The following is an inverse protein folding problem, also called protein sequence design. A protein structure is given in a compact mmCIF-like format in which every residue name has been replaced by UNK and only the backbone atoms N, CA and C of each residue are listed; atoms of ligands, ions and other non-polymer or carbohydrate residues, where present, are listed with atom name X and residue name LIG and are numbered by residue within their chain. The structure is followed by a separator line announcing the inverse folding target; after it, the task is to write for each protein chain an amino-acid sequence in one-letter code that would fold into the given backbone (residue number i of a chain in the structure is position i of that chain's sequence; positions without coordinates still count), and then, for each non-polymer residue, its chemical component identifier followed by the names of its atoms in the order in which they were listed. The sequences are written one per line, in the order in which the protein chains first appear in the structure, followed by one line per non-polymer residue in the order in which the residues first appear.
data_IF_264444958758
#
_entry.id   IF_264444958758
#
_cell.length_a   1.000
_cell.length_b   1.000
_cell.length_c   1.000
_cell.angle_alpha   90.00
_cell.angle_beta   90.00
_cell.angle_gamma   90.00
#
_symmetry.space_group_name_H-M   'P 1'
#
loop_
_entity.id
_entity.type
_entity.pdbx_description
1 polymer ?
#
# COMPACT_ATOMS: atom_id res chain seq x y z
N UNK A 1 13.34 -3.58 -4.58
CA UNK A 1 12.38 -2.74 -3.64
C UNK A 1 11.02 -2.61 -3.79
N UNK A 2 9.99 -2.72 -3.55
CA UNK A 2 9.23 -2.02 -4.38
C UNK A 2 8.58 -0.68 -4.47
N UNK A 3 7.24 -0.94 -5.17
CA UNK A 3 6.87 0.44 -6.14
C UNK A 3 5.59 0.48 -5.98
N UNK A 4 5.63 1.68 -5.55
CA UNK A 4 4.18 2.47 -5.02
C UNK A 4 3.70 3.41 -6.28
N UNK A 5 2.16 3.30 -6.10
CA UNK A 5 1.66 4.49 -7.58
C UNK A 5 0.47 5.02 -7.15
N UNK A 6 0.04 5.95 -7.38
CA UNK A 6 -1.04 7.11 -6.67
C UNK A 6 -1.54 7.91 -7.57
N UNK A 7 -3.21 8.39 -7.76
CA UNK A 7 -2.98 9.15 -8.42
C UNK A 7 -4.50 9.42 -7.38
N UNK A 8 -5.06 11.31 -7.82
CA UNK A 8 -6.00 11.94 -7.48
C UNK A 8 -6.58 12.38 -8.56
N UNK A 9 -8.11 12.37 -8.93
CA UNK A 9 -8.85 13.52 -9.87
C UNK A 9 -9.52 14.33 -9.15
N UNK A 10 -8.85 15.51 -9.46
CA UNK A 10 -9.69 16.84 -9.02
C UNK A 10 -10.37 17.32 -9.62
N UNK A 11 -10.81 16.59 -10.65
CA UNK A 11 -12.16 16.69 -11.20
C UNK A 11 -13.54 16.24 -10.70
N UNK A 12 -13.13 15.49 -10.03
CA UNK A 12 -14.71 14.46 -8.81
C UNK A 12 -14.53 13.82 -9.73
N UNK A 13 -14.11 13.25 -10.46
CA UNK A 13 -13.84 11.97 -10.92
C UNK A 13 -13.71 10.65 -10.26
N UNK A 14 -14.32 9.39 -10.18
CA UNK A 14 -13.97 8.53 -9.42
C UNK A 14 -12.19 7.79 -10.14
N UNK A 15 -11.91 6.98 -9.33
CA UNK A 15 -10.34 6.96 -9.54
C UNK A 15 -11.03 5.37 -9.98
N UNK A 16 -10.21 4.83 -11.50
CA UNK A 16 -10.01 3.66 -12.03
C UNK A 16 -9.07 2.54 -11.81
N UNK A 17 -9.91 1.44 -11.12
CA UNK A 17 -9.25 0.45 -10.84
C UNK A 17 -7.58 0.15 -12.11
N UNK A 18 -8.85 -0.01 -12.72
CA UNK A 18 -7.94 -0.62 -14.40
C UNK A 18 -7.14 0.10 -14.56
N UNK A 19 -6.78 1.47 -14.30
CA UNK A 19 -5.89 2.63 -14.79
C UNK A 19 -4.54 2.59 -13.69
N UNK A 20 -5.40 1.85 -12.47
CA UNK A 20 -4.25 1.70 -11.48
C UNK A 20 -3.51 0.42 -11.63
N UNK A 21 -4.13 -0.95 -11.69
CA UNK A 21 -3.59 -2.05 -12.20
C UNK A 21 -2.42 -1.92 -13.42
N UNK A 22 -2.90 -0.94 -14.72
CA UNK A 22 -2.00 -0.60 -15.16
C UNK A 22 -0.71 0.20 -14.97
N UNK A 23 -0.76 1.12 -13.79
CA UNK A 23 0.10 1.78 -13.23
C UNK A 23 1.26 1.18 -12.73
N UNK A 24 0.77 -0.02 -11.83
CA UNK A 24 1.53 -0.80 -11.24
C UNK A 24 2.38 -2.05 -11.79
N UNK A 25 1.64 -2.41 -13.43
CA UNK A 25 2.52 -3.04 -14.48
C UNK A 25 3.43 -2.79 -14.79
N UNK A 26 3.75 -1.01 -14.88
CA UNK A 26 4.44 -0.75 -15.47
C UNK A 26 5.45 -0.68 -14.63
N UNK A 27 5.87 -1.02 -13.50
CA UNK A 27 6.48 -0.99 -12.09
C UNK A 27 6.88 -1.86 -11.60
N UNK A 28 6.34 -3.45 -12.60
CA UNK A 28 6.44 -4.43 -12.41
C UNK A 28 8.08 -5.12 -11.79
N UNK A 29 8.97 -4.71 -12.41
CA UNK A 29 10.04 -5.19 -12.34
C UNK A 29 10.33 -4.56 -10.73
N UNK A 30 10.06 -3.71 -10.33
CA UNK A 30 10.35 -3.51 -8.66
C UNK A 30 9.86 -4.03 -7.49
N UNK A 31 9.01 -5.25 -7.95
CA UNK A 31 8.20 -6.03 -7.12
C UNK A 31 7.54 -7.35 -7.90
N UNK A 32 7.91 -7.99 -7.89
CA UNK A 32 7.31 -8.38 -8.74
C UNK A 32 7.00 -9.88 -7.89
N UNK A 33 6.37 -9.99 -6.54
CA UNK A 33 6.43 -11.03 -5.76
C UNK A 33 4.43 -11.05 -5.43
N UNK A 34 4.27 -9.63 -5.35
CA UNK A 34 3.00 -9.57 -4.91
C UNK A 34 2.47 -7.95 -5.64
N UNK A 35 1.02 -7.94 -5.87
CA UNK A 35 0.39 -6.37 -6.26
C UNK A 35 -0.60 -6.15 -5.63
N UNK A 36 -1.29 -4.90 -5.66
CA UNK A 36 -2.31 -4.87 -4.84
C UNK A 36 -3.24 -3.24 -5.51
N UNK A 37 -3.70 -3.28 -5.61
CA UNK A 37 -4.53 -1.66 -5.72
C UNK A 37 -6.04 -1.41 -4.46
N UNK A 38 -6.15 -0.54 -4.24
CA UNK A 38 -6.65 0.92 -3.34
C UNK A 38 -7.49 1.88 -4.13
N UNK A 39 -8.87 1.70 -4.47
CA UNK A 39 -9.81 2.50 -5.09
C UNK A 39 -10.99 2.87 -3.99
N UNK A 40 -10.61 4.44 -3.64
CA UNK A 40 -11.71 5.48 -2.70
C UNK A 40 -12.51 6.36 -3.12
N UNK A 41 -13.70 6.56 -4.29
CA UNK A 41 -13.74 8.25 -4.72
C UNK A 41 -12.98 8.73 -5.56
N UNK A 42 -12.09 9.71 -5.36
CA UNK A 42 -11.42 10.00 -7.08
C UNK A 42 -9.96 9.71 -6.16
N UNK A 43 -9.65 9.28 -5.38
CA UNK A 43 -8.26 8.69 -4.73
C UNK A 43 -8.09 6.73 -5.60
N UNK A 44 -6.58 6.74 -5.89
CA UNK A 44 -6.45 5.28 -6.18
C UNK A 44 -4.88 5.25 -5.43
N UNK A 45 -4.58 4.02 -5.01
CA UNK A 45 -3.22 3.88 -4.58
C UNK A 45 -3.02 2.38 -5.12
N UNK A 46 -1.45 1.96 -5.75
CA UNK A 46 -1.21 0.50 -6.13
C UNK A 46 0.15 0.67 -5.11
N UNK A 47 0.57 -0.83 -5.29
CA UNK A 47 1.74 -1.42 -4.37
C UNK A 47 2.02 -2.50 -5.31
N UNK A 48 3.28 -2.22 -5.75
CA UNK A 48 4.19 -3.60 -6.07
C UNK A 48 5.19 -4.74 -4.80
N UNK A 49 5.29 -5.61 -4.59
CA UNK A 49 6.24 -5.94 -3.67
C UNK A 49 7.03 -6.81 -4.03
N UNK A 50 8.26 -6.77 -3.12
CA UNK A 50 9.38 -7.31 -3.42
C UNK A 50 9.69 -8.13 -1.87
N UNK A 51 8.84 -9.36 -2.00
CA UNK A 51 9.30 -9.82 -0.37
C UNK A 51 10.88 -10.20 0.24
N UNK A 52 11.06 -9.41 1.15
CA UNK A 52 12.56 -9.34 1.92
C UNK A 52 12.34 -10.00 3.23
N UNK A 53 11.30 -9.47 4.31
CA UNK A 53 11.63 -9.73 5.36
C UNK A 53 9.93 -11.28 5.41
N UNK A 54 8.65 -10.91 5.13
CA UNK A 54 7.97 -11.55 5.35
C UNK A 54 7.04 -11.54 4.39
N UNK A 55 7.29 -12.85 3.90
CA UNK A 55 6.56 -13.70 2.79
C UNK A 55 5.44 -13.57 3.02
N UNK A 56 4.44 -13.40 3.92
CA UNK A 56 3.09 -14.03 3.66
C UNK A 56 2.09 -12.63 3.75
N UNK A 57 0.92 -12.83 4.01
CA UNK A 57 0.14 -11.86 2.86
C UNK A 57 -0.39 -10.90 4.11
N UNK A 58 0.45 -10.59 5.24
CA UNK A 58 0.46 -10.00 6.44
C UNK A 58 1.03 -8.15 5.81
N UNK A 59 2.06 -8.77 5.11
CA UNK A 59 2.64 -8.13 3.90
C UNK A 59 1.79 -7.09 2.67
N UNK A 60 1.25 -8.02 2.24
CA UNK A 60 0.40 -6.99 1.29
C UNK A 60 -0.52 -5.76 1.45
N UNK A 61 0.23 -4.90 0.47
CA UNK A 61 -0.40 -3.77 0.54
C UNK A 61 -0.89 -2.98 -0.68
N UNK A 62 -1.70 -1.97 -1.01
CA UNK A 62 -1.97 -1.01 0.06
C UNK A 62 -2.29 -1.64 1.58
N UNK A 63 -1.93 -1.08 2.62
CA UNK A 63 -2.84 -0.97 3.97
C UNK A 63 -4.04 -0.41 3.92
N UNK A 64 -4.76 -1.34 4.12
CA UNK A 64 -6.32 -0.28 4.42
C UNK A 64 -6.61 -0.96 6.03
N UNK A 65 -7.34 0.00 6.87
CA UNK A 65 -8.25 0.02 7.88
C UNK A 65 -9.04 -0.67 7.66
N UNK A 66 -9.83 -1.30 9.11
CA UNK A 66 -11.13 -2.13 8.67
C UNK A 66 -12.29 -1.05 8.68
N UNK A 67 -12.29 0.05 9.05
CA UNK A 67 -13.39 0.96 8.88
C UNK A 67 -13.23 1.43 7.10
N UNK A 68 -11.75 1.13 6.52
CA UNK A 68 -12.08 1.55 4.99
C UNK A 68 -11.38 3.22 5.33
N UNK A 69 -11.43 3.97 6.34
CA UNK A 69 -11.28 5.09 6.10
C UNK A 69 -9.81 5.43 6.07
N UNK A 70 -8.56 4.82 6.09
CA UNK A 70 -7.35 5.25 5.59
C UNK A 70 -6.49 3.76 5.14
N UNK A 71 -5.98 4.11 3.93
CA UNK A 71 -5.05 3.14 3.89
C UNK A 71 -3.53 4.05 3.31
N UNK A 72 -2.57 2.65 3.39
CA UNK A 72 -1.05 3.44 2.95
C UNK A 72 -0.47 2.05 2.05
N UNK A 73 -0.10 2.72 1.52
CA UNK A 73 1.03 2.41 0.45
C UNK A 73 2.48 2.90 0.47
N UNK A 74 3.32 1.72 1.23
CA UNK A 74 4.61 2.67 1.09
C UNK A 74 5.66 1.49 1.01
N UNK A 75 7.00 2.09 0.73
CA UNK A 75 8.44 1.34 0.12
C UNK A 75 9.33 2.29 1.30
N UNK A 76 9.64 0.82 2.17
CA UNK A 76 10.84 1.84 3.14
C UNK A 76 11.06 0.33 4.39
N UNK A 77 11.78 0.86 5.32
CA UNK A 77 11.56 -0.03 6.81
C UNK A 77 11.60 0.86 7.64
N UNK A 78 11.25 0.56 8.56
CA UNK A 78 10.91 1.10 10.14
C UNK A 78 11.79 0.35 11.20
N UNK A 79 13.06 1.10 10.98
CA UNK A 79 14.33 0.24 11.80
C UNK A 79 14.02 -0.08 13.70
N UNK A 80 13.28 0.80 13.82
CA UNK A 80 12.81 0.68 15.43
C UNK A 80 11.10 0.57 15.53
N UNK A 81 10.90 -0.58 14.88
CA UNK A 81 9.60 -1.09 14.87
C UNK A 81 9.34 -1.70 16.01
N UNK A 82 9.92 -2.43 16.53
CA UNK A 82 10.14 -2.73 18.23
C UNK A 82 9.32 -2.21 18.77
N UNK A 83 10.56 -0.88 18.96
CA UNK A 83 10.11 0.00 19.95
C UNK A 83 8.15 0.89 19.94
N UNK A 84 8.20 0.97 18.53
CA UNK A 84 7.22 1.87 18.42
C UNK A 84 5.84 0.68 18.46
N UNK A 85 5.87 -0.42 18.39
CA UNK A 85 4.99 -1.38 18.57
C UNK A 85 4.88 -1.93 20.13
N UNK A 86 5.80 -1.56 21.14
CA UNK A 86 5.42 -1.57 22.49
C UNK A 86 4.64 -0.36 22.78
N UNK A 87 5.16 0.77 22.34
CA UNK A 87 4.43 2.11 22.53
C UNK A 87 3.00 2.08 22.24
N UNK A 88 2.71 1.73 21.03
CA UNK A 88 0.94 1.61 20.49
C UNK A 88 0.81 0.60 21.44
N UNK A 89 0.81 -0.14 21.75
CA UNK A 89 0.36 -1.72 22.88
C UNK A 89 0.10 -1.11 23.97
N UNK A 90 0.89 0.01 24.47
CA UNK A 90 0.35 0.23 25.33
C UNK A 90 -0.97 1.29 25.70
N UNK A 91 -0.76 2.10 24.31
CA UNK A 91 -1.87 2.90 24.24
C UNK A 91 -3.39 1.99 23.64
N UNK A 92 -3.25 0.88 23.43
CA UNK A 92 -4.59 0.04 23.15
C UNK A 92 -4.40 0.03 21.51
N UNK A 93 -3.73 -0.12 20.87
CA UNK A 93 -3.66 -0.05 19.44
C UNK A 93 -3.55 -1.24 19.18
#
# INVERSE_FOLDING_TARGET
MCGVVGYWNKNGKEADESVLKKMAQRITHRGPDDSGTFQRGFLGLGHTRLTILDLSQNGHQPFVTNDGKAALSYNGEIYNFRELRHELKKEGV
#
